data_IF_524565313743
#
_entry.id   IF_524565313743
#
_cell.length_a   1.000
_cell.length_b   1.000
_cell.length_c   1.000
_cell.angle_alpha   90.00
_cell.angle_beta   90.00
_cell.angle_gamma   90.00
#
_symmetry.space_group_name_H-M   'P 1'
#
loop_
_entity.id
_entity.type
_entity.pdbx_description
1 polymer ?
#
# COMPACT_ATOMS: atom_id res chain seq x y z
N UNK A 1 -13.50 -15.86 -7.81
CA UNK A 1 -12.86 -17.35 -7.35
C UNK A 1 -11.23 -16.56 -7.83
N UNK A 2 -10.49 -16.74 -8.29
CA UNK A 2 -9.15 -16.44 -9.12
C UNK A 2 -8.76 -14.76 -8.46
N UNK A 3 -9.93 -14.30 -8.23
CA UNK A 3 -8.44 -12.56 -7.80
C UNK A 3 -8.35 -12.65 -6.40
N UNK A 4 -9.92 -13.76 -5.72
CA UNK A 4 -9.34 -14.04 -4.41
C UNK A 4 -8.36 -14.87 -4.03
N UNK A 5 -7.50 -15.48 -5.12
CA UNK A 5 -6.38 -16.20 -4.71
C UNK A 5 -5.48 -15.40 -4.80
N UNK A 6 -5.20 -14.31 -5.89
CA UNK A 6 -4.52 -13.95 -6.45
C UNK A 6 -3.63 -12.85 -4.77
N UNK A 7 -2.36 -13.81 -4.47
CA UNK A 7 -1.11 -13.30 -3.36
C UNK A 7 -1.11 -11.83 -3.73
N UNK A 8 -0.86 -11.38 -4.85
CA UNK A 8 -0.31 -9.93 -5.54
C UNK A 8 -0.97 -9.07 -5.03
N UNK A 9 -2.38 -9.50 -5.93
CA UNK A 9 -3.51 -8.70 -5.36
C UNK A 9 -3.87 -8.16 -3.53
N UNK A 10 -3.73 -9.24 -3.11
CA UNK A 10 -4.49 -9.24 -2.07
C UNK A 10 -2.79 -8.54 -0.94
N UNK A 11 -1.72 -8.41 -1.57
CA UNK A 11 -0.11 -7.97 -0.63
C UNK A 11 -0.55 -6.69 -0.75
N UNK A 12 -1.09 -5.97 -1.86
CA UNK A 12 -1.20 -4.62 -2.74
C UNK A 12 -2.23 -3.51 -1.80
N UNK A 13 -3.40 -4.40 -1.31
CA UNK A 13 -4.51 -4.14 -0.72
C UNK A 13 -4.19 -4.14 0.68
N UNK A 14 -3.39 -4.85 1.53
CA UNK A 14 -3.20 -5.33 2.53
C UNK A 14 -2.03 -3.91 3.15
N UNK A 15 -0.78 -3.39 2.09
CA UNK A 15 -0.06 -2.87 2.75
C UNK A 15 -0.52 -1.25 2.24
N UNK A 16 -1.40 -1.08 1.31
CA UNK A 16 -2.00 -0.16 1.43
C UNK A 16 -2.90 0.28 2.92
N UNK A 17 -3.75 -0.74 3.19
CA UNK A 17 -4.60 -0.30 4.50
C UNK A 17 -3.43 -0.62 5.23
N UNK A 18 -2.19 -1.14 5.41
CA UNK A 18 -1.27 -0.91 6.66
C UNK A 18 -0.53 0.58 6.81
N UNK A 19 -0.73 1.14 5.66
CA UNK A 19 -0.22 2.15 5.57
C UNK A 19 -1.17 3.27 6.33
N UNK A 20 -2.73 3.41 5.28
CA UNK A 20 -3.49 4.46 6.46
C UNK A 20 -3.88 3.82 7.71
N UNK A 21 -3.85 2.73 7.93
CA UNK A 21 -3.58 2.70 9.49
C UNK A 21 -2.66 3.33 10.16
N UNK A 22 -1.52 2.90 9.31
CA UNK A 22 0.13 3.55 10.62
C UNK A 22 -0.21 4.96 10.25
N UNK A 23 -0.77 6.31 9.03
CA UNK A 23 -0.96 7.04 9.21
C UNK A 23 -1.98 8.00 10.45
N UNK A 24 -3.17 6.89 10.39
CA UNK A 24 -3.87 7.02 11.55
C UNK A 24 -3.21 7.34 12.92
N UNK A 25 -2.27 6.20 13.64
CA UNK A 25 -1.33 6.21 14.31
C UNK A 25 -0.46 7.04 14.59
N UNK A 26 0.33 7.28 13.73
CA UNK A 26 1.32 8.55 13.53
C UNK A 26 1.05 10.26 14.20
N UNK A 27 -0.02 10.23 13.37
CA UNK A 27 -0.95 11.66 13.64
C UNK A 27 -0.97 11.59 15.19
N UNK A 28 -2.25 10.33 15.61
CA UNK A 28 -2.41 10.70 17.09
C UNK A 28 -1.57 11.11 17.96
N UNK A 29 -0.22 10.12 17.67
CA UNK A 29 1.01 10.38 18.41
C UNK A 29 1.84 11.63 18.44
N UNK A 30 1.46 12.47 17.17
CA UNK A 30 2.27 13.58 17.14
C UNK A 30 1.42 14.61 17.47
N UNK A 31 0.52 14.50 16.92
CA UNK A 31 -0.90 15.57 17.68
C UNK A 31 -1.84 16.04 18.85
N UNK A 32 -1.56 14.38 19.39
CA UNK A 32 -2.75 14.29 20.23
C UNK A 32 -4.07 14.22 19.94
N UNK A 33 -4.35 14.21 18.95
CA UNK A 33 -5.75 14.39 18.85
C UNK A 33 -6.35 13.23 17.35
N UNK A 34 -7.22 12.95 17.35
CA UNK A 34 -7.68 12.34 16.18
C UNK A 34 -8.70 12.63 14.90
N UNK A 35 -7.84 13.15 14.16
CA UNK A 35 -7.97 14.09 13.06
C UNK A 35 -8.48 12.88 12.18
N UNK A 36 -10.01 12.16 11.84
CA UNK A 36 -10.76 11.01 11.20
C UNK A 36 -10.37 11.74 9.69
N UNK A 37 -10.69 13.26 9.49
CA UNK A 37 -10.41 13.72 8.02
C UNK A 37 -9.06 13.73 7.27
N UNK A 38 -8.22 13.21 8.01
CA UNK A 38 -6.38 12.90 7.45
C UNK A 38 -6.76 11.86 6.98
N UNK A 39 -7.69 11.04 7.10
CA UNK A 39 -7.17 9.16 6.88
C UNK A 39 -8.15 9.95 5.36
N UNK A 40 -8.56 10.86 5.02
CA UNK A 40 -8.83 10.72 3.72
C UNK A 40 -8.16 11.87 3.20
N UNK A 41 -7.29 12.46 3.14
CA UNK A 41 -6.13 13.10 2.90
C UNK A 41 -5.18 12.48 2.14
N UNK A 42 -5.13 12.63 0.92
CA UNK A 42 -4.50 12.14 -0.56
C UNK A 42 -2.63 12.47 -0.44
N UNK A 43 -2.90 13.42 0.66
CA UNK A 43 -1.06 14.14 0.67
C UNK A 43 -0.49 13.49 2.43
N UNK A 44 0.45 13.37 2.47
CA UNK A 44 1.34 13.30 4.18
C UNK A 44 1.87 11.83 4.32
N UNK A 45 2.89 11.77 4.90
CA UNK A 45 3.46 10.58 5.46
C UNK A 45 2.46 9.80 6.45
N UNK A 46 2.40 8.28 6.13
CA UNK A 46 3.10 7.69 4.82
C UNK A 46 2.25 7.84 3.69
N UNK A 47 2.30 7.28 2.69
CA UNK A 47 1.59 7.57 1.00
C UNK A 47 1.35 6.05 0.57
N UNK A 48 -0.29 6.11 0.77
CA UNK A 48 -1.08 5.03 0.38
C UNK A 48 -0.40 4.50 -1.09
N UNK A 49 -0.62 5.37 -2.09
CA UNK A 49 -0.23 5.48 -3.16
C UNK A 49 1.04 4.62 -3.18
N UNK A 50 2.29 5.42 -2.58
CA UNK A 50 3.47 4.92 -3.04
C UNK A 50 3.56 3.11 -2.20
N UNK A 51 2.96 2.75 -1.30
CA UNK A 51 2.90 1.70 -0.36
C UNK A 51 2.46 0.81 -1.40
N UNK A 52 0.97 1.08 -2.30
CA UNK A 52 0.19 0.28 -2.89
C UNK A 52 1.28 -0.11 -3.87
N UNK A 53 1.88 0.60 -4.72
CA UNK A 53 2.98 0.60 -5.74
C UNK A 53 4.26 -0.36 -5.29
N UNK A 54 4.66 -0.09 -4.59
CA UNK A 54 6.18 -0.94 -4.31
C UNK A 54 5.53 -1.98 -3.24
N UNK A 55 4.14 -2.60 -2.89
CA UNK A 55 3.78 -3.71 -2.70
C UNK A 55 3.55 -4.92 -3.81
N UNK A 56 2.80 -4.41 -4.77
CA UNK A 56 2.65 -4.52 -5.99
C UNK A 56 3.56 -4.98 -7.34
N UNK A 57 5.09 -3.85 -7.39
CA UNK A 57 5.81 -4.65 -7.90
C UNK A 57 6.72 -5.48 -7.54
N UNK A 58 6.87 -5.50 -5.78
CA UNK A 58 7.75 -6.31 -5.36
C UNK A 58 6.39 -7.83 -5.10
N UNK A 59 5.45 -7.84 -4.89
CA UNK A 59 4.56 -9.27 -5.39
C UNK A 59 4.92 -9.28 -6.47
N UNK A 60 4.71 -8.93 -7.68
CA UNK A 60 5.14 -9.37 -9.00
C UNK A 60 6.36 -9.74 -9.65
N UNK A 61 7.65 -8.74 -9.00
CA UNK A 61 9.06 -9.34 -9.06
C UNK A 61 8.97 -10.58 -8.33
N UNK A 62 8.66 -11.23 -7.35
CA UNK A 62 8.50 -12.73 -6.95
C UNK A 62 8.30 -13.41 -7.52
N UNK A 63 6.92 -13.11 -7.87
CA UNK A 63 6.20 -13.87 -8.90
C UNK A 63 6.75 -14.38 -10.20
N UNK A 64 7.11 -13.40 -11.48
CA UNK A 64 7.07 -13.14 -12.11
C UNK A 64 8.51 -13.13 -13.00
N UNK A 65 9.20 -12.59 -11.40
CA UNK A 65 10.60 -11.69 -12.07
C UNK A 65 10.91 -10.55 -12.20
N UNK A 66 11.94 -9.82 -11.80
CA UNK A 66 12.18 -8.34 -12.09
C UNK A 66 12.51 -7.90 -13.44
N UNK A 67 12.82 -9.02 -14.33
CA UNK A 67 12.73 -8.56 -15.76
C UNK A 67 12.00 -8.71 -16.51
N UNK A 68 10.92 -9.37 -15.86
CA UNK A 68 9.12 -9.67 -16.88
C UNK A 68 8.99 -7.98 -17.42
N UNK A 69 8.25 -8.15 -18.29
CA UNK A 69 7.39 -6.79 -18.44
C UNK A 69 6.46 -6.56 -17.11
N UNK A 70 5.35 -7.42 -16.77
CA UNK A 70 4.75 -7.19 -15.56
C UNK A 70 5.15 -6.53 -14.67
N UNK A 71 6.67 -6.64 -14.11
CA UNK A 71 7.40 -6.23 -12.87
C UNK A 71 7.49 -4.55 -13.71
N UNK A 72 7.44 -4.41 -14.82
CA UNK A 72 8.19 -3.03 -15.54
C UNK A 72 6.76 -1.96 -15.26
N UNK A 73 5.73 -2.51 -15.43
CA UNK A 73 4.27 -2.18 -15.47
C UNK A 73 3.73 -2.13 -13.96
N UNK A 74 4.50 -2.17 -13.06
CA UNK A 74 3.98 -2.55 -11.80
C UNK A 74 4.49 -1.77 -10.90
N UNK A 75 5.89 -0.92 -11.25
CA UNK A 75 6.84 -0.68 -10.63
C UNK A 75 6.43 1.13 -10.96
#
# INVERSE_FOLDING_TARGET
>A
MELLANQVFWTAILANLLAQTLKLFLYYLLEGRFQWERFLETGGMPSSHSSTVSALATGVGFQEGLGSTLFAVAS
#
